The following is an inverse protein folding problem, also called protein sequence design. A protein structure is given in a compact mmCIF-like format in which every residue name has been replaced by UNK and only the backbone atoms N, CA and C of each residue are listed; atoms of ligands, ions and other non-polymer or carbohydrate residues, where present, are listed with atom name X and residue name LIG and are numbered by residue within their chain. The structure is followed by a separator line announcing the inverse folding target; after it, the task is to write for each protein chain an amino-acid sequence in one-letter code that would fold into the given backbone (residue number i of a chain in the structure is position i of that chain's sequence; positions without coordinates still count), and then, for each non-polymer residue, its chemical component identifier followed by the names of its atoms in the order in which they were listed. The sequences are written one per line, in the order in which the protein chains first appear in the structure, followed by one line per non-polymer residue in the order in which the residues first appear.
data_IF_314770722159
#
_entry.id   IF_314770722159
#
_cell.length_a   1.000
_cell.length_b   1.000
_cell.length_c   1.000
_cell.angle_alpha   90.00
_cell.angle_beta   90.00
_cell.angle_gamma   90.00
#
_symmetry.space_group_name_H-M   'P 1'
#
loop_
_entity.id
_entity.type
_entity.pdbx_description
1 polymer ?
#
# COMPACT_ATOMS: atom_id res chain seq x y z
N UNK A 1 -3.10 2.05 1.33
CA UNK A 1 -1.50 1.93 1.75
C UNK A 1 -0.66 2.79 2.78
N UNK A 2 0.21 2.00 3.33
CA UNK A 2 0.84 2.80 4.30
C UNK A 2 2.16 2.81 4.01
N UNK A 3 2.82 3.66 3.69
CA UNK A 3 4.75 3.54 3.25
C UNK A 3 5.39 4.94 3.70
N UNK A 4 6.21 5.11 3.15
CA UNK A 4 7.07 6.29 3.37
C UNK A 4 6.81 7.32 2.34
N UNK A 5 6.31 6.98 1.05
CA UNK A 5 5.33 8.22 0.31
C UNK A 5 4.11 8.04 0.61
N UNK A 6 3.12 7.75 1.49
CA UNK A 6 2.04 7.91 1.73
C UNK A 6 2.07 7.32 3.20
N UNK A 7 2.00 8.56 4.07
CA UNK A 7 1.74 8.80 5.40
C UNK A 7 0.16 9.04 5.77
N UNK A 8 -0.43 9.38 5.02
CA UNK A 8 -2.13 9.47 5.27
C UNK A 8 -2.97 8.47 6.32
N UNK A 9 -2.20 7.83 6.62
CA UNK A 9 -2.73 6.84 7.80
C UNK A 9 -1.86 7.01 9.01
N UNK A 10 -0.88 8.04 8.99
CA UNK A 10 -0.13 7.84 10.22
C UNK A 10 -0.84 9.54 10.99
N UNK A 11 -1.90 9.80 10.79
CA UNK A 11 -2.77 10.91 11.65
C UNK A 11 -3.82 10.32 12.10
N UNK A 12 -4.71 10.90 11.63
CA UNK A 12 -5.99 10.66 12.51
C UNK A 12 -6.41 9.55 12.45
N UNK A 13 -6.00 8.24 11.15
CA UNK A 13 -6.53 6.37 11.24
C UNK A 13 -5.39 5.81 12.44
N UNK A 14 -4.16 6.20 12.50
CA UNK A 14 -3.55 5.81 13.64
C UNK A 14 -4.23 6.20 15.18
N UNK A 15 -4.38 7.69 15.27
CA UNK A 15 -4.99 7.98 16.36
C UNK A 15 -5.82 7.59 17.10
N UNK A 16 -7.38 7.26 15.98
CA UNK A 16 -8.42 6.88 16.04
C UNK A 16 -8.32 5.11 16.37
N UNK A 17 -7.70 4.45 15.72
CA UNK A 17 -7.30 3.15 15.81
C UNK A 17 -6.87 2.99 17.64
N UNK A 18 -5.76 3.70 18.01
CA UNK A 18 -4.90 3.58 18.96
C UNK A 18 -5.83 3.61 19.80
N UNK A 19 -7.02 5.09 20.03
CA UNK A 19 -8.26 5.28 21.01
C UNK A 19 -9.03 4.44 20.80
N UNK A 20 -9.37 3.43 19.97
CA UNK A 20 -10.42 2.41 19.92
C UNK A 20 -9.91 0.89 20.00
N UNK A 21 -8.55 0.67 20.49
CA UNK A 21 -7.94 -0.20 20.68
C UNK A 21 -7.75 -1.58 19.28
N UNK A 22 -8.15 -0.79 17.97
CA UNK A 22 -7.55 -1.20 16.79
C UNK A 22 -6.69 -1.26 16.38
N UNK A 23 -5.65 -2.75 15.70
CA UNK A 23 -4.48 -2.47 14.98
C UNK A 23 -4.80 -1.81 13.75
N UNK A 24 -3.72 -1.37 13.30
CA UNK A 24 -4.00 -1.52 11.54
C UNK A 24 -2.95 -2.49 11.00
N UNK A 25 -2.84 -3.29 9.97
CA UNK A 25 -2.45 -4.51 9.15
C UNK A 25 -1.99 -3.41 8.09
N UNK A 26 -0.79 -3.12 7.89
CA UNK A 26 -0.31 -1.77 6.88
C UNK A 26 -0.07 -2.48 5.71
N UNK A 27 -0.28 -2.07 4.35
CA UNK A 27 0.38 -2.84 3.20
C UNK A 27 1.06 -1.77 2.00
N UNK A 28 1.42 -2.20 1.45
CA UNK A 28 2.28 -1.58 0.11
C UNK A 28 3.34 -0.78 0.96
N UNK A 29 3.61 -0.99 2.06
CA UNK A 29 5.08 -0.48 2.80
C UNK A 29 6.44 -0.61 1.88
N UNK A 30 6.16 -1.05 0.72
CA UNK A 30 7.70 -0.83 -0.14
C UNK A 30 7.07 -0.14 -1.80
N UNK A 31 5.81 0.57 -1.18
CA UNK A 31 5.50 1.24 -2.52
C UNK A 31 6.04 0.35 -3.75
N UNK A 32 5.38 -0.72 -4.59
CA UNK A 32 5.47 -1.65 -5.46
C UNK A 32 7.11 -2.07 -5.55
N UNK A 33 7.73 -1.81 -4.59
CA UNK A 33 9.38 -2.40 -4.56
C UNK A 33 9.87 -1.04 -5.07
N UNK A 34 9.26 0.26 -5.02
CA UNK A 34 10.17 1.41 -5.34
C UNK A 34 11.01 2.00 -4.13
N UNK A 35 11.09 1.60 -2.88
CA UNK A 35 11.36 2.46 -1.61
C UNK A 35 12.37 0.80 -1.27
N UNK A 36 13.34 0.33 -2.52
CA UNK A 36 14.56 -0.66 -2.59
C UNK A 36 15.34 -0.21 -3.58
N UNK A 37 16.72 -0.81 -3.15
CA UNK A 37 17.78 -0.93 -3.65
C UNK A 37 17.56 -0.49 -5.25
N UNK A 38 17.00 -1.35 -5.99
CA UNK A 38 16.82 -1.34 -7.09
C UNK A 38 16.61 -0.36 -8.18
N UNK A 39 15.81 1.09 -7.41
CA UNK A 39 15.71 2.06 -8.04
C UNK A 39 16.40 3.27 -7.49
N UNK A 40 17.31 2.85 -6.39
CA UNK A 40 18.45 3.87 -5.81
C UNK A 40 19.72 4.66 -6.95
N UNK A 41 19.34 5.75 -7.37
CA UNK A 41 20.18 6.36 -8.60
C UNK A 41 20.16 6.02 -9.69
N UNK A 42 18.92 5.93 -10.09
CA UNK A 42 18.15 5.01 -11.76
C UNK A 42 17.81 6.37 -11.82
N UNK A 43 17.59 6.82 -13.56
CA UNK A 43 16.64 7.78 -14.17
C UNK A 43 14.95 7.07 -14.26
N UNK A 44 14.13 8.25 -13.82
CA UNK A 44 13.28 8.29 -14.20
C UNK A 44 12.34 7.37 -15.17
N UNK A 45 11.78 6.06 -14.67
CA UNK A 45 10.87 5.25 -16.08
C UNK A 45 9.98 5.95 -16.26
N UNK A 46 9.95 5.65 -17.55
CA UNK A 46 8.87 6.10 -18.71
C UNK A 46 7.32 4.89 -18.32
N UNK A 47 6.46 5.12 -18.72
CA UNK A 47 5.65 4.31 -18.08
C UNK A 47 5.24 3.24 -18.64
N UNK A 48 5.97 3.22 -19.87
CA UNK A 48 6.10 1.93 -20.74
C UNK A 48 7.19 1.02 -19.86
N UNK A 49 8.00 1.41 -19.13
CA UNK A 49 9.25 0.42 -18.16
C UNK A 49 8.61 -0.09 -17.25
N UNK A 50 7.27 0.44 -16.87
CA UNK A 50 6.35 -0.06 -15.56
C UNK A 50 6.03 -1.60 -15.60
N UNK A 51 6.66 -2.66 -15.34
CA UNK A 51 5.96 -3.65 -15.70
C UNK A 51 4.86 -4.22 -15.17
N UNK A 52 4.16 -3.81 -13.68
CA UNK A 52 3.06 -4.65 -12.79
C UNK A 52 2.09 -2.80 -12.50
N UNK A 53 1.13 -3.51 -12.41
CA UNK A 53 0.29 -2.57 -11.72
C UNK A 53 0.49 -1.86 -10.49
N UNK A 54 1.36 -2.45 -9.73
CA UNK A 54 1.90 -1.75 -8.30
C UNK A 54 2.96 -0.67 -8.59
N UNK A 55 3.80 -1.20 -10.04
CA UNK A 55 4.28 -0.21 -10.36
C UNK A 55 3.65 1.41 -11.13
N UNK A 56 3.14 1.26 -11.64
CA UNK A 56 2.19 2.35 -12.60
C UNK A 56 1.37 2.79 -11.12
N UNK A 57 0.72 2.47 -10.56
CA UNK A 57 0.08 3.07 -9.10
C UNK A 57 1.00 4.12 -8.22
N UNK A 58 2.02 2.88 -7.63
CA UNK A 58 2.88 3.70 -6.62
C UNK A 58 3.85 4.89 -7.43
N UNK A 59 4.24 4.65 -8.96
CA UNK A 59 4.63 5.74 -9.86
C UNK A 59 3.98 7.14 -9.56
N UNK A 60 2.73 7.22 -9.71
CA UNK A 60 1.60 8.16 -9.41
C UNK A 60 1.73 8.58 -7.49
N UNK A 61 2.13 7.97 -6.90
CA UNK A 61 1.96 8.53 -5.61
C UNK A 61 3.81 9.34 -5.39
N UNK A 62 4.75 9.07 -6.35
CA UNK A 62 5.97 9.30 -6.43
C UNK A 62 5.67 10.45 -7.45
N UNK A 63 4.83 10.83 -8.24
CA UNK A 63 4.73 11.99 -9.16
C UNK A 63 4.15 12.99 -7.91
N UNK A 64 2.94 12.15 -7.45
CA UNK A 64 2.29 13.55 -6.29
C UNK A 64 3.14 13.82 -4.99
N UNK A 65 4.12 13.16 -4.45
CA UNK A 65 4.83 13.33 -3.69
C UNK A 65 6.00 14.34 -3.90
N UNK A 66 6.46 14.98 -5.08
CA UNK A 66 6.71 16.12 -5.51
C UNK A 66 7.61 15.67 -6.05
N UNK A 67 8.05 14.13 -7.35
CA UNK A 67 8.48 13.98 -8.43
C UNK A 67 9.75 13.05 -7.89
N UNK A 68 10.67 12.44 -8.53
CA UNK A 68 11.61 11.61 -9.20
C UNK A 68 12.69 12.42 -8.16
N UNK A 69 13.34 13.57 -8.20
CA UNK A 69 13.86 14.23 -7.42
C UNK A 69 14.18 14.00 -5.90
N UNK A 70 12.93 14.16 -5.56
CA UNK A 70 12.57 14.46 -3.89
C UNK A 70 12.59 12.19 -3.50
N UNK A 71 12.03 11.94 -4.39
CA UNK A 71 12.02 10.53 -3.97
C UNK A 71 12.97 9.79 -4.13
N UNK A 72 14.55 10.19 -5.42
CA UNK A 72 15.65 9.80 -4.66
C UNK A 72 16.58 10.53 -3.63
N UNK A 73 16.06 11.41 -3.05
CA UNK A 73 16.68 12.08 -1.67
C UNK A 73 16.22 11.12 -0.68
N UNK A 74 14.96 11.04 -0.75
CA UNK A 74 14.22 9.40 -0.03
C UNK A 74 15.16 8.69 -0.07
N UNK A 75 15.42 7.82 -0.86
CA UNK A 75 16.16 6.79 -0.96
C UNK A 75 17.40 7.12 -0.45
N UNK A 76 18.16 7.78 -0.83
CA UNK A 76 19.25 7.86 -0.10
C UNK A 76 19.27 8.24 1.25
N UNK A 77 18.05 8.78 1.65
CA UNK A 77 18.04 8.47 3.37
C UNK A 77 17.94 7.52 3.96
N UNK A 78 16.41 6.13 3.44
CA UNK A 78 16.61 5.27 3.50
C UNK A 78 17.89 4.11 3.32
N UNK A 79 19.08 4.81 2.31
CA UNK A 79 20.22 3.69 1.91
C UNK A 79 20.93 4.15 3.54
N UNK A 80 21.35 5.28 3.67
CA UNK A 80 22.04 5.85 5.10
C UNK A 80 21.95 4.79 6.58
N UNK A 81 19.98 5.16 6.27
CA UNK A 81 20.19 4.24 7.68
C UNK A 81 20.47 2.85 7.54
N UNK A 82 19.93 1.83 6.04
CA UNK A 82 20.51 0.65 6.07
C UNK A 82 21.20 -0.02 6.16
N UNK A 83 22.76 1.12 5.97
CA UNK A 83 24.14 0.65 5.77
C UNK A 83 24.48 1.08 7.07
N UNK A 84 24.15 1.88 8.30
CA UNK A 84 24.42 2.18 9.43
C UNK A 84 23.83 0.85 10.27
N UNK A 85 22.24 0.46 10.05
CA UNK A 85 21.95 -0.69 10.88
C UNK A 85 21.96 -2.19 10.15
N UNK A 86 23.17 -2.55 9.00
CA UNK A 86 23.35 -3.18 7.96
C UNK A 86 22.28 -4.21 7.64
N UNK A 87 21.05 -3.86 7.44
CA UNK A 87 19.64 -4.50 6.41
C UNK A 87 19.39 -3.82 5.51
N UNK A 88 18.50 -5.02 4.74
CA UNK A 88 18.17 -4.18 3.38
C UNK A 88 17.53 -3.15 3.52
N UNK A 89 17.22 -1.67 2.67
CA UNK A 89 16.22 -0.93 2.01
C UNK A 89 15.16 -0.76 2.26
N UNK A 90 14.56 -2.22 2.40
CA UNK A 90 12.84 -2.82 2.51
C UNK A 90 12.80 -3.18 3.48
N UNK A 91 13.70 -3.74 4.43
CA UNK A 91 13.90 -3.82 5.61
C UNK A 91 13.40 -1.94 6.37
N UNK A 92 14.03 -1.08 6.11
CA UNK A 92 14.46 -0.23 6.63
C UNK A 92 12.95 0.66 6.63
N UNK A 93 12.56 0.42 4.76
CA UNK A 93 10.91 1.39 4.91
C UNK A 93 9.93 0.35 5.43
N UNK A 94 9.98 -0.93 5.84
CA UNK A 94 8.80 -1.22 6.44
C UNK A 94 9.06 -0.85 8.05
N UNK A 95 10.02 -1.50 7.98
CA UNK A 95 10.52 -1.12 9.92
C UNK A 95 9.26 0.50 10.33
N UNK A 96 9.80 1.42 9.37
CA UNK A 96 8.99 2.50 9.44
C UNK A 96 8.21 2.87 9.75
N UNK A 97 7.28 2.02 9.11
CA UNK A 97 6.22 1.76 9.50
C UNK A 97 5.75 1.15 10.53
N UNK A 98 6.18 -0.36 10.57
CA UNK A 98 6.08 -1.27 11.87
C UNK A 98 5.85 -0.31 12.86
N UNK A 99 6.78 0.93 12.86
CA UNK A 99 6.74 1.36 14.56
C UNK A 99 6.04 2.39 14.37
N UNK A 100 5.30 2.75 13.33
CA UNK A 100 4.33 3.80 13.42
C UNK A 100 2.91 3.27 14.56
N UNK A 101 2.09 4.45 15.62
CA UNK A 101 1.14 4.51 16.45
C UNK A 101 0.23 3.13 15.93
N UNK A 102 -0.24 2.28 16.40
CA UNK A 102 -1.50 1.36 16.12
C UNK A 102 -1.28 0.70 15.10
N UNK A 103 0.21 0.56 14.10
CA UNK A 103 0.70 -0.71 13.56
C UNK A 103 0.58 -1.83 14.50
N UNK A 104 0.38 -2.98 14.06
CA UNK A 104 0.22 -4.09 14.12
C UNK A 104 1.34 -5.26 13.78
N UNK A 105 0.80 -4.84 12.55
CA UNK A 105 1.65 -5.81 11.64
C UNK A 105 1.79 -4.97 10.30
N UNK A 106 2.69 -5.68 9.34
CA UNK A 106 3.35 -5.01 7.84
C UNK A 106 2.55 -6.44 7.35
N UNK A 107 2.24 -6.08 5.84
CA UNK A 107 1.59 -7.05 4.84
C UNK A 107 3.06 -6.99 4.11
N UNK A 108 3.54 -8.06 3.66
CA UNK A 108 4.47 -8.23 2.90
C UNK A 108 4.32 -8.52 1.60
N UNK A 109 4.20 -8.62 0.16
CA UNK A 109 4.29 -9.32 -0.75
C UNK A 109 5.49 -10.49 -0.91
N UNK A 110 5.04 -11.60 -1.62
CA UNK A 110 6.01 -12.92 -2.10
C UNK A 110 5.49 -12.98 -3.45
N UNK A 111 6.28 -13.28 -4.42
CA UNK A 111 6.10 -14.00 -5.82
C UNK A 111 6.97 -15.15 -5.80
N UNK A 112 6.00 -16.01 -5.34
CA UNK A 112 6.52 -17.29 -4.78
C UNK A 112 7.16 -18.15 -6.02
N UNK A 113 7.90 -18.80 -6.01
CA UNK A 113 9.18 -19.11 -7.31
C UNK A 113 9.90 -18.26 -8.33
N UNK A 114 9.13 -16.90 -7.69
CA UNK A 114 9.97 -15.87 -8.56
C UNK A 114 11.30 -15.31 -8.12
N UNK A 115 10.80 -14.47 -6.63
CA UNK A 115 11.38 -13.47 -5.68
C UNK A 115 10.71 -13.63 -4.57
N UNK A 116 11.52 -14.76 -3.99
CA UNK A 116 11.23 -14.90 -2.45
C UNK A 116 12.16 -14.56 -1.54
N UNK A 117 12.02 -13.55 -0.77
CA UNK A 117 12.84 -12.53 -0.21
C UNK A 117 12.60 -13.02 1.60
N UNK A 118 12.02 -14.78 2.19
CA UNK A 118 11.71 -14.84 2.99
C UNK A 118 12.71 -14.51 3.88
N UNK A 119 13.72 -14.83 4.36
CA UNK A 119 15.37 -14.92 5.05
C UNK A 119 15.04 -13.17 5.39
N UNK A 120 15.15 -12.30 4.24
CA UNK A 120 15.30 -11.08 4.31
C UNK A 120 14.05 -10.33 5.07
N UNK A 121 12.98 -10.39 4.61
CA UNK A 121 11.55 -10.12 5.54
C UNK A 121 11.83 -10.55 7.09
N UNK A 122 12.25 -11.76 7.72
CA UNK A 122 12.82 -12.12 8.41
C UNK A 122 13.16 -10.82 9.37
N UNK A 123 14.26 -10.35 9.32
CA UNK A 123 15.32 -9.45 9.41
C UNK A 123 14.73 -8.36 10.14
N UNK A 124 13.64 -7.76 9.36
CA UNK A 124 12.75 -6.51 9.82
C UNK A 124 12.43 -7.17 11.08
N UNK A 125 12.39 -8.84 11.93
CA UNK A 125 12.16 -8.25 13.20
C UNK A 125 12.55 -8.55 14.68
N UNK A 126 14.04 -8.63 13.73
CA UNK A 126 15.48 -8.41 14.68
C UNK A 126 15.71 -6.99 14.51
N UNK A 127 15.42 -6.09 13.42
CA UNK A 127 16.25 -5.21 13.53
C UNK A 127 15.24 -3.75 14.33
N UNK A 128 16.08 -3.04 15.24
CA UNK A 128 15.40 -2.65 16.39
C UNK A 128 16.01 -0.91 16.69
N UNK A 129 16.03 -0.08 15.52
CA UNK A 129 16.82 1.36 15.47
C UNK A 129 15.85 2.27 16.41
N UNK A 130 17.23 3.08 16.73
CA UNK A 130 16.77 3.97 17.63
C UNK A 130 16.11 5.32 16.60
N UNK A 131 15.52 6.17 17.85
CA UNK A 131 14.63 7.32 17.09
C UNK A 131 16.03 8.15 16.59
N UNK A 132 17.28 8.46 16.86
CA UNK A 132 17.91 8.62 16.21
C UNK A 132 18.56 8.24 15.00
N UNK A 133 18.10 7.27 14.45
CA UNK A 133 18.42 6.23 12.81
C UNK A 133 17.41 7.06 11.92
N UNK A 134 16.77 7.93 12.63
CA UNK A 134 14.89 7.82 11.73
C UNK A 134 15.66 9.45 11.37
N UNK A 135 16.37 9.93 12.05
CA UNK A 135 16.27 11.43 11.24
C UNK A 135 16.58 11.93 10.24
N UNK A 136 17.38 11.42 9.60
CA UNK A 136 17.64 11.93 7.97
C UNK A 136 16.22 11.05 6.98
N UNK A 137 15.57 10.12 7.47
CA UNK A 137 14.44 9.73 6.65
C UNK A 137 13.34 10.72 7.13
N UNK A 138 13.02 11.15 8.23
CA UNK A 138 11.89 12.45 8.44
C UNK A 138 12.23 13.40 8.05
N UNK A 139 13.66 13.73 7.83
CA UNK A 139 13.64 15.31 7.26
C UNK A 139 13.85 15.10 5.71
N UNK A 140 13.48 14.09 5.18
CA UNK A 140 13.54 13.47 3.78
C UNK A 140 11.89 13.37 3.78
N UNK A 141 11.28 12.77 4.25
CA UNK A 141 9.78 12.73 4.15
C UNK A 141 9.01 14.05 4.35
N UNK A 142 10.03 14.95 5.09
CA UNK A 142 9.20 16.26 5.35
C UNK A 142 9.60 17.08 4.22
N UNK A 143 10.41 16.91 3.43
CA UNK A 143 10.96 17.48 2.16
C UNK A 143 9.36 17.05 1.15
N UNK A 144 8.74 16.02 1.24
CA UNK A 144 7.79 15.35 0.09
C UNK A 144 6.86 16.29 0.20
N UNK A 145 6.22 16.69 -0.78
CA UNK A 145 4.96 17.18 -0.94
C UNK A 145 4.15 15.73 -0.50
N UNK A 146 2.63 16.52 0.73
CA UNK A 146 2.26 15.33 1.52
C UNK A 146 0.76 14.79 0.19
N UNK A 147 0.73 13.53 -0.02
CA UNK A 147 -0.53 13.26 -0.71
C UNK A 147 -1.89 13.98 -0.13
N UNK A 148 -3.03 14.20 -1.19
CA UNK A 148 -3.65 15.17 -0.74
C UNK A 148 -4.78 14.24 -0.64
N UNK A 149 -6.11 14.61 0.49
CA UNK A 149 -7.17 13.09 1.08
C UNK A 149 -6.97 12.28 1.85
N UNK A 150 -7.92 11.77 2.31
CA UNK A 150 -8.04 10.45 3.23
C UNK A 150 -7.09 9.46 2.66
N UNK A 151 -7.10 8.52 3.83
CA UNK A 151 -6.45 7.24 3.31
C UNK A 151 -7.02 6.14 2.27
N UNK A 152 -7.52 5.64 1.30
CA UNK A 152 -8.07 5.21 0.33
C UNK A 152 -8.80 6.02 -0.39
N UNK A 153 -8.88 7.47 -0.73
CA UNK A 153 -9.33 8.29 -1.07
C UNK A 153 -9.10 8.16 -2.90
N UNK A 154 -8.03 7.24 -3.20
CA UNK A 154 -7.37 6.65 -4.53
C UNK A 154 -8.09 6.06 -4.67
N UNK A 155 -9.21 5.64 -4.12
CA UNK A 155 -10.43 4.69 -4.56
C UNK A 155 -11.50 4.99 -4.72
N UNK A 156 -11.46 5.92 -4.17
CA UNK A 156 -13.66 6.64 -4.35
C UNK A 156 -13.42 7.82 -4.61
N UNK A 157 -12.56 9.09 -4.89
CA UNK A 157 -12.53 10.64 -5.58
C UNK A 157 -11.59 10.56 -6.15
N UNK A 158 -12.02 11.35 -7.40
CA UNK A 158 -11.31 11.95 -8.27
C UNK A 158 -11.18 13.02 -8.00
N UNK A 159 -9.91 14.10 -7.68
CA UNK A 159 -8.49 13.57 -8.68
C UNK A 159 -7.55 12.64 -8.07
N UNK A 160 -8.01 12.28 -7.00
CA UNK A 160 -6.45 11.58 -5.76
C UNK A 160 -7.03 10.00 -6.42
N UNK A 161 -7.56 9.47 -7.77
CA UNK A 161 -7.39 8.19 -7.86
C UNK A 161 -5.89 7.88 -8.65
N UNK A 162 -5.59 7.35 -7.70
CA UNK A 162 -4.07 6.78 -8.06
C UNK A 162 -3.65 5.45 -8.22
N UNK A 163 -5.20 4.77 -7.83
CA UNK A 163 -4.67 3.03 -8.19
C UNK A 163 -5.43 2.78 -9.75
N UNK A 164 -5.40 2.44 -10.17
CA UNK A 164 -5.44 1.42 -11.61
C UNK A 164 -7.04 0.22 -11.03
N UNK A 165 -7.77 0.46 -11.69
CA UNK A 165 -9.21 -0.43 -11.24
C UNK A 165 -10.38 1.05 -11.80
N UNK A 166 -11.37 -0.13 -11.16
CA UNK A 166 -12.78 -0.11 -11.92
C UNK A 166 -13.09 1.05 -11.15
N UNK A 167 -13.72 2.21 -12.01
CA UNK A 167 -14.03 4.02 -11.60
C UNK A 167 -15.34 3.33 -11.35
N UNK A 168 -16.18 2.27 -11.27
CA UNK A 168 -17.83 2.11 -10.62
C UNK A 168 -17.78 2.58 -9.69
N UNK A 169 -16.84 2.58 -8.61
CA UNK A 169 -17.11 2.43 -7.50
C UNK A 169 -17.04 4.16 -7.05
N UNK A 170 -17.02 5.20 -7.85
CA UNK A 170 -16.81 6.65 -8.26
C UNK A 170 -18.23 7.44 -8.50
N UNK A 171 -19.25 6.74 -8.11
CA UNK A 171 -20.44 6.99 -7.91
C UNK A 171 -20.67 8.00 -6.92
N UNK A 172 -21.55 9.00 -7.23
CA UNK A 172 -21.78 10.10 -5.89
C UNK A 172 -23.48 9.39 -5.74
N UNK A 173 -23.99 8.38 -6.40
CA UNK A 173 -25.00 7.96 -5.54
C UNK A 173 -24.89 6.14 -5.65
N UNK A 174 -25.54 5.92 -4.81
CA UNK A 174 -25.14 4.34 -3.85
C UNK A 174 -25.90 3.42 -5.58
N UNK A 175 -25.03 2.94 -6.20
CA UNK A 175 -25.51 1.65 -7.14
C UNK A 175 -26.83 1.21 -6.35
N UNK A 176 -27.87 0.53 -7.55
CA UNK A 176 -28.53 -0.25 -6.93
C UNK A 176 -28.38 -1.84 -7.05
N UNK A 177 -29.21 -1.98 -5.58
CA UNK A 177 -28.91 -3.24 -5.45
C UNK A 177 -28.55 -4.45 -6.31
N UNK A 178 -27.03 -4.99 -6.09
CA UNK A 178 -26.83 -6.11 -6.89
C UNK A 178 -27.44 -7.15 -7.25
N UNK A 179 -28.13 -7.68 -8.79
CA UNK A 179 -28.93 -8.97 -9.14
C UNK A 179 -28.07 -9.71 -8.00
N UNK A 180 -29.58 -11.02 -7.69
CA UNK A 180 -29.64 -12.14 -6.94
C UNK A 180 -29.73 -12.93 -8.06
N UNK A 181 -28.67 -14.33 -7.99
CA UNK A 181 -28.76 -15.63 -8.12
C UNK A 181 -29.21 -16.47 -7.24
N UNK A 182 -30.05 -17.37 -7.01
CA UNK A 182 -30.27 -18.63 -6.27
C UNK A 182 -29.78 -19.67 -7.15
N UNK A 183 -28.24 -20.35 -5.88
CA UNK A 183 -28.32 -22.16 -6.17
C UNK A 183 -28.86 -22.96 -5.99
N UNK A 184 -28.89 -23.89 -6.22
CA UNK A 184 -29.39 -25.57 -5.74
C UNK A 184 -28.94 -25.71 -4.58
N UNK A 185 -27.95 -25.72 -4.05
CA UNK A 185 -27.34 -25.75 -2.87
C UNK A 185 -27.48 -24.79 -1.69
N UNK A 186 -28.71 -24.32 -1.71
CA UNK A 186 -29.60 -23.01 -1.24
C UNK A 186 -28.73 -21.36 -0.91
N UNK A 187 -27.87 -21.64 -1.52
CA UNK A 187 -26.85 -20.10 -1.93
C UNK A 187 -27.77 -18.80 -2.32
N UNK A 188 -27.58 -18.11 -2.06
CA UNK A 188 -28.20 -16.36 -2.90
C UNK A 188 -26.68 -15.94 -3.22
N UNK A 189 -26.42 -16.08 -4.04
CA UNK A 189 -25.44 -15.03 -4.89
C UNK A 189 -25.53 -13.51 -5.34
N UNK A 190 -25.35 -12.32 -4.75
CA UNK A 190 -25.07 -10.97 -5.06
C UNK A 190 -24.12 -10.54 -6.10
N UNK A 191 -24.50 -10.73 -7.75
CA UNK A 191 -23.47 -10.35 -8.90
C UNK A 191 -23.65 -8.86 -9.40
N UNK A 192 -22.41 -8.59 -9.87
CA UNK A 192 -22.49 -7.28 -10.21
C UNK A 192 -22.49 -6.93 -11.74
N UNK A 193 -22.00 -8.31 -11.96
CA UNK A 193 -22.24 -8.62 -13.61
C UNK A 193 -21.07 -8.72 -14.48
N UNK A 194 -20.02 -8.30 -13.36
CA UNK A 194 -18.21 -8.07 -14.46
C UNK A 194 -17.53 -9.25 -14.89
N UNK A 195 -17.08 -9.35 -15.60
CA UNK A 195 -16.34 -10.55 -16.08
C UNK A 195 -14.91 -11.15 -15.53
N UNK A 196 -15.01 -10.30 -14.62
CA UNK A 196 -14.25 -11.15 -13.61
C UNK A 196 -14.98 -11.95 -12.40
N UNK A 197 -16.13 -11.92 -12.13
CA UNK A 197 -17.40 -12.99 -11.36
C UNK A 197 -17.20 -14.19 -12.18
N UNK A 198 -17.39 -14.55 -13.22
CA UNK A 198 -17.14 -15.73 -14.02
C UNK A 198 -15.72 -16.38 -14.07
N UNK A 199 -14.86 -15.53 -14.14
CA UNK A 199 -13.44 -16.24 -14.40
C UNK A 199 -12.56 -15.99 -13.60
N UNK A 200 -13.07 -15.55 -12.46
CA UNK A 200 -12.06 -15.71 -11.40
C UNK A 200 -13.38 -16.52 -10.07
N UNK A 201 -14.95 -17.25 -10.32
CA UNK A 201 -15.64 -17.71 -9.84
C UNK A 201 -16.14 -17.09 -8.54
N UNK A 202 -15.84 -16.03 -8.24
CA UNK A 202 -16.38 -15.16 -7.49
C UNK A 202 -17.80 -14.50 -6.92
N UNK A 203 -18.63 -13.70 -6.22
CA UNK A 203 -19.65 -13.04 -5.98
C UNK A 203 -19.73 -11.97 -5.33
N UNK A 204 -20.34 -11.09 -5.61
CA UNK A 204 -19.67 -9.94 -3.92
C UNK A 204 -20.52 -9.98 -2.56
N UNK A 205 -21.41 -11.13 -2.95
CA UNK A 205 -21.42 -11.38 -1.72
C UNK A 205 -22.56 -12.98 -1.88
N UNK A 206 -22.64 -13.67 -0.61
CA UNK A 206 -22.94 -15.29 -0.43
C UNK A 206 -23.75 -15.26 0.60
N UNK A 207 -25.28 -15.60 0.51
CA UNK A 207 -26.62 -15.88 1.47
C UNK A 207 -26.28 -17.34 1.78
N UNK A 208 -26.43 -17.64 2.84
CA UNK A 208 -26.97 -19.16 3.05
C UNK A 208 -28.17 -19.05 4.30
N UNK A 209 -28.98 -19.09 4.17
CA UNK A 209 -29.93 -19.26 5.39
C UNK A 209 -29.81 -17.88 5.87
N UNK A 210 -29.12 -17.63 7.34
CA UNK A 210 -29.40 -16.29 8.28
C UNK A 210 -27.67 -15.92 8.12
N UNK A 211 -26.81 -16.42 7.15
CA UNK A 211 -25.68 -16.43 7.26
C UNK A 211 -25.41 -15.30 5.95
N UNK A 212 -24.25 -14.40 5.63
CA UNK A 212 -23.64 -14.06 4.74
C UNK A 212 -22.27 -14.12 4.82
#
# INVERSE_FOLDING_TARGET
SFSLLDLRAASDMCQLCKEKGVRILAFGTLAGGFLTETWLDKEEPNDSDLKTWSQMKYKRYIDQAGGWEKYQNLLKAIKLTSEKQKVSMANVASRYVLDQPAVGAVIIGARLGESEHIDNNQALLNFKPKQEDWYAIDSAVEALTPIPGDCGDEYRKPPFLTASGDLSHHVDELPPPYPTEERSDGRTLALSGTAWEDLAGFSRAVRKGNRI
#
